data_IF_767973444103
#
_entry.id   IF_767973444103
#
_cell.length_a   1.000
_cell.length_b   1.000
_cell.length_c   1.000
_cell.angle_alpha   90.00
_cell.angle_beta   90.00
_cell.angle_gamma   90.00
#
_symmetry.space_group_name_H-M   'P 1'
#
loop_
_entity.id
_entity.type
_entity.pdbx_description
1 polymer ?
#
# COMPACT_ATOMS: atom_id res chain seq x y z
N UNK A 1 42.23 22.09 33.02
CA UNK A 1 41.10 22.98 32.26
C UNK A 1 40.76 21.38 31.26
N UNK A 2 39.61 21.57 31.23
CA UNK A 2 38.63 20.70 31.24
C UNK A 2 38.45 20.26 29.42
N UNK A 3 38.79 18.93 28.67
CA UNK A 3 38.71 17.94 27.56
C UNK A 3 37.01 18.09 27.47
N UNK A 4 36.56 18.75 26.60
CA UNK A 4 35.76 18.16 25.82
C UNK A 4 35.31 16.89 25.19
N UNK A 5 34.46 15.78 24.96
CA UNK A 5 34.73 15.39 24.15
C UNK A 5 33.29 15.19 23.43
N UNK A 6 33.20 15.06 21.62
CA UNK A 6 32.04 15.52 21.20
C UNK A 6 31.89 13.79 20.84
N UNK A 7 30.51 13.79 21.57
CA UNK A 7 29.97 12.37 21.18
C UNK A 7 29.28 12.72 19.81
N UNK A 8 30.17 12.89 18.12
CA UNK A 8 28.83 12.10 17.38
C UNK A 8 27.53 11.19 16.92
N UNK A 9 27.05 11.48 17.20
CA UNK A 9 25.55 10.29 16.83
C UNK A 9 25.43 10.40 15.57
N UNK A 10 25.96 9.05 15.45
CA UNK A 10 25.67 8.86 13.98
C UNK A 10 24.48 8.46 13.49
N UNK A 11 23.18 9.05 13.11
CA UNK A 11 22.15 8.83 12.28
C UNK A 11 21.80 7.51 11.64
N UNK A 12 21.41 6.07 11.92
CA UNK A 12 21.41 5.24 11.51
C UNK A 12 19.84 5.14 11.01
N UNK A 13 19.96 5.22 9.44
CA UNK A 13 18.56 5.35 7.96
C UNK A 13 18.34 3.91 8.15
N UNK A 14 17.24 3.57 9.02
CA UNK A 14 16.69 1.79 8.89
C UNK A 14 15.59 2.24 7.73
N UNK A 15 16.07 1.55 6.30
CA UNK A 15 15.60 1.67 5.26
C UNK A 15 14.41 0.30 5.44
N UNK A 16 13.20 0.86 6.11
CA UNK A 16 12.17 -0.06 6.17
C UNK A 16 11.88 -0.91 4.13
N UNK A 17 11.95 -1.75 4.41
CA UNK A 17 11.90 -2.22 3.01
C UNK A 17 10.27 -2.93 3.17
N UNK A 18 9.46 -2.12 2.71
CA UNK A 18 7.98 -2.33 1.96
C UNK A 18 7.83 -3.67 1.14
N UNK A 19 6.97 -4.52 1.82
CA UNK A 19 6.24 -5.47 0.60
C UNK A 19 5.80 -4.72 -0.15
N UNK A 20 6.34 -3.98 -1.23
CA UNK A 20 5.76 -3.75 -2.73
C UNK A 20 4.99 -3.96 -3.40
N UNK A 21 4.17 -3.76 -4.33
CA UNK A 21 3.49 -4.68 -4.97
C UNK A 21 2.65 -3.86 -6.36
N UNK A 22 4.92 -3.03 -7.45
CA UNK A 22 4.19 -1.89 -7.93
C UNK A 22 3.82 -1.29 -9.09
N UNK A 23 3.21 -3.07 -9.77
CA UNK A 23 2.99 -3.28 -11.48
C UNK A 23 1.72 -4.41 -11.11
N UNK A 24 1.01 -4.75 -12.31
CA UNK A 24 0.59 -6.00 -13.12
C UNK A 24 1.39 -6.94 -12.46
N UNK A 25 0.73 -8.23 -11.61
CA UNK A 25 1.86 -9.37 -11.06
C UNK A 25 3.03 -8.90 -10.74
N UNK A 26 3.31 -7.57 -10.40
CA UNK A 26 3.76 -6.96 -8.39
C UNK A 26 5.05 -7.41 -8.53
N UNK A 27 5.70 -8.84 -8.63
CA UNK A 27 7.08 -9.13 -8.12
C UNK A 27 8.53 -8.46 -9.56
N UNK A 28 9.49 -8.59 -9.40
CA UNK A 28 10.02 -8.16 -10.53
C UNK A 28 10.38 -8.85 -11.74
N UNK A 29 9.66 -10.07 -11.49
CA UNK A 29 9.81 -11.32 -12.39
C UNK A 29 8.67 -11.33 -13.27
N UNK A 30 7.43 -10.76 -12.73
CA UNK A 30 5.92 -10.64 -13.25
C UNK A 30 5.40 -11.36 -13.21
N UNK A 31 5.78 -12.79 -12.22
CA UNK A 31 5.27 -14.29 -11.81
C UNK A 31 4.08 -13.88 -11.76
N UNK A 32 3.29 -13.04 -10.51
CA UNK A 32 2.54 -12.83 -10.21
C UNK A 32 2.27 -13.75 -8.18
N UNK A 33 3.73 -13.85 -8.17
CA UNK A 33 3.81 -14.73 -6.78
C UNK A 33 4.29 -13.61 -5.60
N UNK A 34 3.78 -14.36 -4.26
CA UNK A 34 4.69 -13.69 -2.95
C UNK A 34 5.29 -14.92 -2.44
N UNK A 35 6.78 -14.40 -1.61
CA UNK A 35 7.18 -15.02 -0.63
C UNK A 35 6.68 -15.55 0.65
N UNK A 36 5.50 -14.47 0.78
CA UNK A 36 5.10 -14.51 1.97
C UNK A 36 4.51 -15.91 2.65
N UNK A 37 4.55 -15.77 3.43
CA UNK A 37 4.53 -17.63 4.51
C UNK A 37 3.47 -17.37 5.72
N UNK A 38 2.88 -18.35 6.19
CA UNK A 38 1.53 -18.16 7.20
C UNK A 38 0.38 -17.17 6.64
N UNK A 39 -0.02 -17.27 5.69
CA UNK A 39 -1.46 -16.97 5.64
C UNK A 39 -2.16 -17.25 5.95
N UNK A 40 -3.58 -16.90 6.29
CA UNK A 40 -4.67 -17.42 6.49
C UNK A 40 -5.26 -18.45 5.12
N UNK A 41 -5.90 -19.43 5.65
CA UNK A 41 -6.55 -20.33 4.58
C UNK A 41 -8.05 -20.17 4.38
N UNK A 42 -8.34 -19.78 5.80
CA UNK A 42 -9.72 -19.10 5.81
C UNK A 42 -10.51 -17.92 5.74
N UNK A 43 -11.25 -17.31 5.19
CA UNK A 43 -11.70 -16.23 4.79
C UNK A 43 -13.19 -16.18 5.17
N UNK A 44 -14.29 -15.03 5.61
CA UNK A 44 -15.41 -14.98 5.66
C UNK A 44 -15.73 -13.31 5.46
N UNK A 45 -16.86 -12.32 5.79
CA UNK A 45 -17.10 -11.07 6.18
C UNK A 45 -16.32 -10.76 7.27
N UNK A 46 -15.92 -11.33 8.44
CA UNK A 46 -14.98 -10.27 8.99
C UNK A 46 -14.18 -11.45 9.80
N UNK A 47 -13.91 -12.23 9.61
CA UNK A 47 -12.56 -13.43 9.60
C UNK A 47 -11.70 -13.45 8.80
N UNK A 48 -10.55 -12.64 9.71
CA UNK A 48 -9.32 -12.83 8.86
C UNK A 48 -9.13 -11.22 7.81
N UNK A 49 -9.90 -10.72 8.30
CA UNK A 49 -10.04 -9.14 7.28
C UNK A 49 -9.49 -8.06 8.50
N UNK A 50 -8.96 -7.38 7.76
CA UNK A 50 -8.06 -6.30 8.77
C UNK A 50 -9.05 -5.05 8.46
N UNK A 51 -9.45 -5.14 7.75
CA UNK A 51 -10.13 -4.18 7.57
C UNK A 51 -10.78 -4.32 5.68
N UNK A 52 -12.28 -3.08 5.69
CA UNK A 52 -13.01 -3.32 4.25
C UNK A 52 -13.53 -1.64 4.36
N UNK A 53 -13.23 -1.12 2.86
CA UNK A 53 -13.44 -0.02 2.55
C UNK A 53 -14.50 0.14 1.26
N UNK A 54 -15.92 0.73 1.54
CA UNK A 54 -17.03 0.78 -0.03
C UNK A 54 -15.98 1.66 -0.48
N UNK A 55 -16.08 1.76 -2.10
CA UNK A 55 -15.59 2.27 -2.70
C UNK A 55 -16.23 3.48 -3.97
N UNK A 56 -16.08 4.66 -3.98
CA UNK A 56 -17.41 5.56 -4.58
C UNK A 56 -17.48 4.89 -5.75
N UNK A 57 -16.87 4.20 -6.67
CA UNK A 57 -17.51 3.58 -7.62
C UNK A 57 -17.34 2.37 -8.27
N UNK A 58 -17.51 1.68 -9.05
CA UNK A 58 -17.19 0.09 -9.39
C UNK A 58 -15.86 -0.03 -9.75
N UNK A 59 -14.65 -1.04 -8.88
CA UNK A 59 -13.57 -0.99 -8.91
C UNK A 59 -13.36 -1.89 -9.91
N UNK A 60 -12.14 -1.80 -11.01
CA UNK A 60 -11.86 -3.04 -12.13
C UNK A 60 -10.59 -3.32 -12.31
N UNK A 61 -9.78 -2.84 -11.18
CA UNK A 61 -7.95 -2.28 -11.59
C UNK A 61 -8.04 -3.63 -10.47
N UNK A 62 -6.44 -4.21 -10.32
CA UNK A 62 -5.33 -4.43 -9.68
C UNK A 62 -5.05 -3.21 -8.72
N UNK A 63 -4.81 -3.86 -7.51
CA UNK A 63 -4.32 -2.76 -6.36
C UNK A 63 -2.74 -2.47 -6.85
N UNK A 64 -2.03 -1.85 -6.74
CA UNK A 64 -1.25 -1.14 -7.44
C UNK A 64 -0.40 -0.93 -5.07
N UNK A 65 0.66 -1.60 -4.92
CA UNK A 65 1.18 -1.06 -3.26
C UNK A 65 2.11 -0.90 -3.19
N UNK A 66 2.71 0.41 -2.66
CA UNK A 66 4.01 1.39 -2.50
C UNK A 66 4.18 1.40 -1.15
N UNK A 67 4.64 1.40 -0.05
CA UNK A 67 4.85 1.25 1.54
C UNK A 67 3.74 1.39 1.75
N UNK A 68 3.42 2.30 2.52
CA UNK A 68 1.75 2.59 3.32
C UNK A 68 0.58 2.97 2.32
N UNK A 69 0.59 3.04 0.76
CA UNK A 69 0.14 3.56 0.18
C UNK A 69 -0.71 2.24 -0.91
N UNK A 70 -1.97 2.69 -1.03
CA UNK A 70 -2.41 1.34 -2.05
C UNK A 70 -3.35 2.35 -2.86
N UNK A 71 -3.09 2.21 -4.23
CA UNK A 71 -3.62 2.87 -5.59
C UNK A 71 -5.06 1.92 -6.49
N UNK A 72 -5.63 2.50 -6.49
CA UNK A 72 -6.96 1.91 -7.58
C UNK A 72 -7.12 2.68 -8.28
N UNK A 73 -7.38 2.35 -9.92
CA UNK A 73 -8.34 3.14 -10.26
C UNK A 73 -9.59 2.63 -10.60
N UNK A 74 -10.85 3.49 -10.76
CA UNK A 74 -12.09 3.23 -10.45
C UNK A 74 -12.68 4.10 -11.66
N UNK A 75 -14.07 4.26 -12.57
CA UNK A 75 -14.72 5.18 -13.55
C UNK A 75 -14.70 6.55 -12.23
N UNK A 76 -14.29 7.53 -13.13
CA UNK A 76 -15.76 8.95 -12.97
C UNK A 76 -16.85 8.95 -13.87
N UNK A 77 -17.66 8.29 -12.90
CA UNK A 77 -18.84 8.43 -14.50
C UNK A 77 -19.56 9.75 -14.84
N UNK A 78 -19.43 10.96 -13.62
CA UNK A 78 -20.24 11.90 -13.63
C UNK A 78 -19.07 12.96 -14.56
N UNK A 79 -17.39 12.94 -14.57
CA UNK A 79 -17.01 13.52 -15.37
C UNK A 79 -16.58 12.43 -16.65
N UNK A 80 -17.40 11.20 -16.93
CA UNK A 80 -16.58 10.29 -17.72
C UNK A 80 -14.90 10.19 -17.93
N UNK A 81 -14.50 10.05 -16.89
CA UNK A 81 -12.89 9.64 -17.21
C UNK A 81 -13.05 8.67 -16.09
N UNK A 82 -11.55 8.48 -15.87
CA UNK A 82 -10.91 7.58 -15.08
C UNK A 82 -10.18 7.81 -13.90
N UNK A 83 -10.51 7.64 -12.57
CA UNK A 83 -10.62 8.25 -11.44
C UNK A 83 -9.21 7.11 -10.77
N UNK A 84 -8.33 8.14 -10.10
CA UNK A 84 -7.67 7.38 -9.57
C UNK A 84 -7.37 7.67 -8.15
N UNK A 85 -7.36 6.55 -7.26
CA UNK A 85 -7.57 6.68 -5.50
C UNK A 85 -6.38 6.32 -4.63
N UNK A 86 -5.94 6.98 -4.17
CA UNK A 86 -4.81 6.94 -2.96
C UNK A 86 -5.75 6.27 -1.96
N UNK A 87 -5.34 5.10 -1.27
CA UNK A 87 -5.87 4.55 0.14
C UNK A 87 -4.82 4.36 1.21
N UNK A 88 -4.90 4.55 2.36
CA UNK A 88 -3.86 4.12 3.19
C UNK A 88 -4.05 2.60 3.83
N UNK A 89 -3.09 2.05 3.56
CA UNK A 89 -2.49 0.81 3.52
C UNK A 89 -3.42 -0.28 4.97
N UNK A 90 -3.11 0.89 6.10
CA UNK A 90 -3.17 0.11 7.12
C UNK A 90 -4.54 0.34 7.52
N UNK A 91 -5.33 1.73 7.28
CA UNK A 91 -6.76 1.74 7.41
C UNK A 91 -8.00 1.59 6.43
N UNK A 92 -7.36 1.05 5.15
CA UNK A 92 -8.19 1.56 4.51
C UNK A 92 -8.93 3.10 3.80
N UNK A 93 -8.49 3.90 4.67
CA UNK A 93 -8.65 4.90 4.46
C UNK A 93 -8.42 5.54 3.18
N UNK A 94 -9.56 6.28 2.44
CA UNK A 94 -9.24 6.80 1.46
C UNK A 94 -8.53 8.54 1.48
N UNK A 95 -7.57 8.69 1.27
CA UNK A 95 -6.71 9.81 1.47
C UNK A 95 -6.99 10.67 0.44
N UNK A 96 -7.21 10.66 -0.94
CA UNK A 96 -7.20 11.37 -2.01
C UNK A 96 -7.97 10.44 -3.55
N UNK A 97 -8.53 11.53 -3.92
CA UNK A 97 -8.85 11.18 -5.06
C UNK A 97 -8.46 12.44 -6.39
N UNK A 98 -7.88 11.42 -7.55
CA UNK A 98 -7.57 12.74 -8.86
C UNK A 98 -8.39 11.76 -10.17
N UNK A 99 -9.06 12.50 -10.96
CA UNK A 99 -9.70 12.57 -12.50
C UNK A 99 -9.63 13.84 -13.59
#
# INVERSE_FOLDING_TARGET
MKSLAVLSSSLLLVSTCFADWPFWRGDLAGSGTSSETKLPTEWDKEKNVKWRVELPEAGNSSPVISGDRIFLTQPDTDKKRRGLLCLDRKTGKLLWEKS
#
